data_IF_488739281740
#
_entry.id   IF_488739281740
#
_cell.length_a   1.000
_cell.length_b   1.000
_cell.length_c   1.000
_cell.angle_alpha   90.00
_cell.angle_beta   90.00
_cell.angle_gamma   90.00
#
_symmetry.space_group_name_H-M   'P 1'
#
loop_
_entity.id
_entity.type
_entity.pdbx_description
1 polymer ?
#
# COMPACT_ATOMS: atom_id res chain seq x y z
N UNK A 1 -9.10 -7.76 -3.49
CA UNK A 1 -8.73 -7.14 -4.31
C UNK A 1 -9.90 -5.91 -4.49
N UNK A 2 -9.68 -4.78 -4.59
CA UNK A 2 -11.01 -3.72 -5.29
C UNK A 2 -10.96 -3.70 -6.61
N UNK A 3 -12.07 -4.11 -6.96
CA UNK A 3 -12.59 -3.29 -8.74
C UNK A 3 -12.24 -5.52 -9.04
N UNK A 4 -12.34 -6.15 -9.09
CA UNK A 4 -12.23 -7.48 -9.40
C UNK A 4 -13.51 -7.96 -9.81
N UNK A 5 -14.65 -7.61 -9.01
CA UNK A 5 -16.02 -8.09 -9.94
C UNK A 5 -16.59 -8.35 -8.39
N UNK A 6 -16.19 -8.64 -7.28
CA UNK A 6 -16.86 -8.66 -6.13
C UNK A 6 -16.76 -7.77 -4.91
N UNK A 7 -16.08 -6.42 -4.84
CA UNK A 7 -16.04 -5.40 -4.34
C UNK A 7 -17.24 -4.73 -3.95
N UNK A 8 -17.89 -5.44 -3.03
CA UNK A 8 -19.39 -4.18 -1.96
C UNK A 8 -18.70 -3.94 -1.04
N UNK A 9 -19.36 -2.29 -1.38
CA UNK A 9 -19.13 -1.32 -0.68
C UNK A 9 -19.50 -1.50 1.18
N UNK A 10 -20.76 -2.51 0.83
CA UNK A 10 -21.31 -2.94 2.06
C UNK A 10 -20.18 -3.64 3.24
N UNK A 11 -19.16 -4.83 2.38
CA UNK A 11 -18.18 -5.20 3.12
C UNK A 11 -17.36 -4.63 3.69
N UNK A 12 -17.01 -3.42 3.19
CA UNK A 12 -15.95 -2.81 3.53
C UNK A 12 -16.52 -2.26 4.67
N UNK A 13 -17.58 -1.64 5.14
CA UNK A 13 -18.44 -1.41 5.88
C UNK A 13 -18.87 -2.18 7.41
N UNK A 14 -18.89 -3.61 6.75
CA UNK A 14 -19.25 -4.76 7.49
C UNK A 14 -18.47 -5.61 8.49
N UNK A 15 -16.94 -5.06 8.03
CA UNK A 15 -15.85 -6.25 8.55
C UNK A 15 -15.00 -5.08 9.18
N UNK A 16 -14.10 -5.20 9.84
CA UNK A 16 -12.96 -4.22 10.35
C UNK A 16 -11.81 -4.42 9.82
N UNK A 17 -11.80 -4.19 8.74
CA UNK A 17 -10.65 -4.01 7.62
C UNK A 17 -9.97 -2.56 7.69
N UNK A 18 -8.42 -2.72 7.97
CA UNK A 18 -7.82 -1.42 7.85
C UNK A 18 -7.03 -1.40 6.69
N UNK A 19 -7.20 -1.76 6.16
CA UNK A 19 -6.23 -1.41 4.47
C UNK A 19 -7.32 -2.15 3.20
N UNK A 20 -6.95 -1.10 2.22
CA UNK A 20 -7.81 -1.49 0.64
C UNK A 20 -6.47 -1.78 0.09
N UNK A 21 -6.46 -2.92 -0.84
CA UNK A 21 -5.19 -3.21 -1.35
C UNK A 21 -5.91 -2.99 -3.51
N UNK A 22 -4.81 -2.02 -4.31
CA UNK A 22 -4.95 -1.37 -5.06
C UNK A 22 -4.64 -2.99 -6.16
N UNK A 23 -5.44 -3.35 -6.47
CA UNK A 23 -4.98 -4.28 -7.82
C UNK A 23 -4.19 -3.65 -9.02
N UNK A 24 -3.00 -4.84 -9.14
CA UNK A 24 -1.52 -4.39 -10.34
C UNK A 24 -2.65 -3.95 -11.44
N UNK A 25 -3.96 -4.58 -12.06
CA UNK A 25 -4.19 -4.14 -13.27
C UNK A 25 -4.79 -2.54 -13.50
N UNK A 26 -4.93 -1.75 -12.06
CA UNK A 26 -4.87 -0.57 -12.16
C UNK A 26 -3.82 0.32 -12.02
N UNK A 27 -2.71 -0.48 -11.99
CA UNK A 27 -1.27 0.31 -11.23
C UNK A 27 -0.51 -0.09 -13.05
N UNK A 28 -0.39 -0.79 -13.53
CA UNK A 28 0.26 -1.29 -14.54
C UNK A 28 0.41 -0.13 -15.84
N UNK A 29 -0.84 0.43 -16.10
CA UNK A 29 -1.13 1.89 -17.28
C UNK A 29 -1.41 3.38 -16.45
N UNK A 30 -1.48 3.13 -15.23
CA UNK A 30 -1.07 4.04 -14.06
C UNK A 30 -0.42 5.91 -14.69
N UNK A 31 0.65 5.27 -15.60
CA UNK A 31 1.12 6.38 -16.02
C UNK A 31 1.06 7.60 -17.63
N UNK A 32 -0.06 6.68 -18.01
CA UNK A 32 -0.77 7.34 -19.76
C UNK A 32 -2.36 7.10 -19.30
N UNK A 33 -3.08 5.84 -18.80
CA UNK A 33 -4.16 6.05 -18.59
C UNK A 33 -5.19 6.88 -17.46
N UNK A 34 -6.01 8.11 -17.79
CA UNK A 34 -6.53 8.98 -17.17
C UNK A 34 -7.56 7.81 -16.23
N UNK A 35 -8.04 6.86 -16.66
CA UNK A 35 -9.46 6.57 -15.65
C UNK A 35 -8.53 5.31 -14.59
N UNK A 36 -7.58 5.04 -14.90
CA UNK A 36 -6.46 4.34 -13.50
C UNK A 36 -6.59 5.16 -12.61
N UNK A 37 -5.86 6.51 -12.97
CA UNK A 37 -5.59 7.41 -12.37
C UNK A 37 -7.23 7.96 -11.55
N UNK A 38 -8.53 8.25 -11.82
CA UNK A 38 -9.08 8.29 -11.76
C UNK A 38 -9.89 7.46 -10.19
N UNK A 39 -9.83 5.95 -11.13
CA UNK A 39 -10.10 5.76 -9.98
C UNK A 39 -9.54 4.78 -8.76
N UNK A 40 -8.12 5.13 -9.23
CA UNK A 40 -6.93 5.00 -7.54
C UNK A 40 -7.22 6.59 -6.95
N UNK A 41 -7.04 7.50 -7.73
CA UNK A 41 -7.40 8.38 -6.26
C UNK A 41 -9.26 9.18 -6.07
N UNK A 42 -10.15 7.59 -6.46
CA UNK A 42 -11.28 7.51 -5.49
C UNK A 42 -11.06 6.59 -4.77
N UNK A 43 -10.58 5.99 -4.58
CA UNK A 43 -10.42 4.32 -3.83
C UNK A 43 -9.43 5.31 -3.07
N UNK A 44 -8.32 5.83 -2.83
CA UNK A 44 -7.61 6.65 -1.73
C UNK A 44 -8.46 7.68 -0.70
N UNK A 45 -9.12 8.47 -1.77
CA UNK A 45 -10.27 9.11 -0.56
C UNK A 45 -11.08 8.14 -0.06
N UNK A 46 -11.69 7.24 -0.52
CA UNK A 46 -12.89 6.15 0.12
C UNK A 46 -12.16 5.51 1.83
N UNK A 47 -10.82 5.23 1.12
CA UNK A 47 -9.99 4.56 2.26
C UNK A 47 -9.87 5.60 3.38
N UNK A 48 -9.53 7.14 3.08
CA UNK A 48 -9.13 8.19 3.78
C UNK A 48 -10.40 8.02 4.78
N UNK A 49 -11.68 8.19 3.82
CA UNK A 49 -13.12 8.15 4.72
C UNK A 49 -13.17 7.78 5.59
N UNK A 50 -12.84 6.20 5.48
CA UNK A 50 -13.60 4.34 6.41
C UNK A 50 -11.97 4.91 7.27
N UNK A 51 -10.73 5.69 7.74
CA UNK A 51 -9.79 5.40 8.20
C UNK A 51 -9.28 4.72 8.28
N UNK A 52 -8.91 3.87 6.84
CA UNK A 52 -8.05 2.62 6.20
C UNK A 52 -6.97 3.26 5.23
N UNK A 53 -6.29 2.43 5.44
CA UNK A 53 -4.83 2.85 4.48
C UNK A 53 -4.96 2.02 3.03
N UNK A 54 -4.09 2.63 2.76
CA UNK A 54 -4.07 1.74 0.77
C UNK A 54 -2.50 1.12 0.60
N UNK A 55 -2.70 0.11 -0.16
CA UNK A 55 -1.47 -0.67 -0.83
C UNK A 55 -1.81 -0.99 -2.18
N UNK A 56 -0.46 -0.23 -3.19
CA UNK A 56 -0.94 -0.46 -4.26
C UNK A 56 0.26 -2.01 -4.80
N UNK A 57 -0.84 -2.46 -5.82
CA UNK A 57 0.09 -4.09 -6.14
C UNK A 57 0.87 -3.36 -7.28
N UNK A 58 1.97 -4.57 -7.54
CA UNK A 58 2.42 -4.21 -9.42
C UNK A 58 3.40 -3.91 -9.76
N UNK A 59 4.14 -2.71 -8.26
CA UNK A 59 4.68 -1.45 -8.99
C UNK A 59 6.11 -1.97 -9.30
N UNK A 60 6.49 -1.69 -10.81
CA UNK A 60 7.80 -2.07 -11.43
C UNK A 60 8.46 -1.10 -11.78
N UNK A 61 8.03 0.41 -11.93
CA UNK A 61 9.22 1.39 -12.26
C UNK A 61 8.94 2.77 -11.52
N UNK A 62 9.60 3.65 -11.22
CA UNK A 62 9.76 4.91 -10.11
C UNK A 62 8.84 5.66 -10.94
N UNK A 63 8.56 5.64 -11.97
CA UNK A 63 7.50 6.50 -12.21
C UNK A 63 5.95 6.45 -11.92
N UNK A 64 5.31 4.62 -11.85
CA UNK A 64 4.72 4.44 -11.45
C UNK A 64 4.44 4.85 -9.49
N UNK A 65 5.50 4.41 -9.39
CA UNK A 65 5.60 5.18 -7.77
C UNK A 65 5.45 6.33 -7.24
N UNK A 66 5.92 7.30 -8.28
CA UNK A 66 5.73 8.62 -8.02
C UNK A 66 4.17 9.00 -8.06
N UNK A 67 3.69 8.57 -9.20
CA UNK A 67 1.99 9.09 -9.44
C UNK A 67 1.71 8.70 -8.31
N UNK A 68 1.63 7.30 -7.44
CA UNK A 68 0.81 6.67 -7.00
C UNK A 68 0.88 7.13 -5.38
N UNK A 69 2.15 8.04 -4.98
CA UNK A 69 2.40 8.95 -4.29
C UNK A 69 1.30 9.89 -4.35
N UNK A 70 1.59 10.76 -5.35
CA UNK A 70 1.01 11.96 -5.62
C UNK A 70 -0.93 11.71 -5.70
N UNK A 71 -1.01 10.52 -5.70
CA UNK A 71 -2.59 10.26 -5.64
C UNK A 71 -3.17 9.95 -4.16
N UNK A 72 -2.13 9.56 -3.47
CA UNK A 72 -2.34 9.63 -1.97
C UNK A 72 -2.59 7.99 -1.48
N UNK A 73 -1.54 6.97 -2.29
CA UNK A 73 -1.33 6.02 -1.82
C UNK A 73 -0.14 5.66 -0.99
N UNK A 74 -0.48 5.40 0.09
CA UNK A 74 0.38 5.02 1.82
C UNK A 74 1.75 3.79 1.65
N UNK A 75 0.99 3.29 0.50
CA UNK A 75 2.18 1.69 0.42
C UNK A 75 2.22 0.92 -0.66
N UNK A 76 3.47 0.73 -0.88
CA UNK A 76 3.63 -0.01 -2.18
C UNK A 76 4.24 -1.39 -2.57
N UNK A 77 3.99 -2.25 -2.96
CA UNK A 77 3.97 -3.24 -2.84
C UNK A 77 4.68 -3.83 -5.12
N UNK A 78 5.73 -4.12 -5.29
CA UNK A 78 5.95 -4.62 -6.66
C UNK A 78 7.74 -5.35 -6.92
N UNK A 79 8.00 -5.37 -7.96
CA UNK A 79 9.56 -5.69 -8.18
C UNK A 79 10.00 -4.20 -7.84
N UNK A 80 9.66 -3.40 -8.29
CA UNK A 80 10.48 -2.23 -7.29
C UNK A 80 11.12 -2.02 -6.17
N UNK A 81 10.18 -2.44 -5.50
CA UNK A 81 10.30 -2.28 -4.35
C UNK A 81 11.35 -3.93 -3.91
N UNK A 82 11.02 -4.77 -4.42
CA UNK A 82 11.47 -6.04 -4.11
C UNK A 82 11.06 -7.22 -5.03
N UNK A 83 11.69 -8.67 -5.02
CA UNK A 83 11.08 -9.82 -5.39
C UNK A 83 10.92 -10.56 -4.59
N UNK A 84 9.54 -11.56 -4.60
CA UNK A 84 9.62 -12.51 -3.70
C UNK A 84 10.66 -13.48 -3.31
N UNK A 85 11.14 -13.86 -2.34
CA UNK A 85 12.19 -14.31 -2.03
C UNK A 85 11.75 -15.73 -1.05
N UNK A 86 12.65 -16.80 -0.71
CA UNK A 86 12.27 -17.75 0.14
C UNK A 86 12.42 -16.79 1.84
N UNK A 87 12.08 -17.52 2.81
CA UNK A 87 11.96 -17.01 4.30
C UNK A 87 13.86 -16.65 4.59
N UNK A 88 14.33 -17.89 3.82
CA UNK A 88 15.74 -17.75 4.23
C UNK A 88 16.90 -16.17 3.82
N UNK A 89 15.98 -16.11 3.14
CA UNK A 89 16.76 -15.01 1.91
C UNK A 89 16.42 -13.58 2.66
N UNK A 90 15.34 -13.38 3.71
CA UNK A 90 15.26 -12.00 4.34
C UNK A 90 16.33 -12.02 5.45
N UNK A 91 16.76 -10.80 5.90
CA UNK A 91 17.13 -10.38 6.81
C UNK A 91 16.13 -9.88 7.94
N UNK A 92 16.80 -9.76 9.33
CA UNK A 92 16.34 -9.41 10.41
C UNK A 92 16.48 -8.16 10.55
N UNK A 93 15.58 -7.09 10.38
CA UNK A 93 15.45 -5.76 10.76
C UNK A 93 15.65 -5.53 12.92
N UNK A 94 16.68 -5.71 13.18
CA UNK A 94 16.90 -5.53 14.31
C UNK A 94 16.16 -4.45 15.07
N UNK A 95 16.61 -3.23 14.40
CA UNK A 95 15.91 -1.97 14.82
C UNK A 95 14.49 -1.94 15.09
N UNK A 96 13.87 -2.57 14.14
CA UNK A 96 12.55 -2.36 14.13
C UNK A 96 11.94 -3.68 14.53
N UNK A 97 12.58 -4.60 14.58
CA UNK A 97 12.03 -6.39 15.02
C UNK A 97 11.29 -7.18 13.38
N UNK A 98 11.65 -6.77 11.97
CA UNK A 98 11.03 -7.08 10.88
C UNK A 98 11.53 -8.10 10.03
N UNK A 99 11.39 -8.33 9.27
CA UNK A 99 11.90 -8.43 7.99
C UNK A 99 11.86 -7.23 6.56
N UNK A 100 13.74 -7.46 6.65
CA UNK A 100 14.07 -6.63 5.80
C UNK A 100 14.43 -7.77 4.31
N UNK A 101 13.53 -6.84 3.35
CA UNK A 101 14.34 -7.52 2.27
C UNK A 101 15.07 -6.11 1.67
N UNK A 102 16.52 -6.62 1.24
CA UNK A 102 17.31 -5.26 1.05
C UNK A 102 16.93 -4.20 0.05
N UNK A 103 16.30 -2.95 -0.04
CA UNK A 103 16.08 -2.59 -0.96
C UNK A 103 16.63 -2.66 -1.99
N UNK A 104 16.43 -2.13 -3.18
CA UNK A 104 17.59 -1.49 -4.32
C UNK A 104 18.09 -0.53 -3.87
N UNK A 105 19.52 -0.07 -3.36
CA UNK A 105 20.13 0.99 -2.38
C UNK A 105 19.91 2.34 -2.72
N UNK A 106 18.96 2.35 -4.03
CA UNK A 106 18.50 3.63 -5.08
C UNK A 106 17.24 4.03 -4.36
N UNK A 107 16.34 3.27 -3.74
CA UNK A 107 15.19 3.70 -3.17
C UNK A 107 15.11 3.91 -1.62
N UNK A 108 16.34 3.94 -0.84
CA UNK A 108 16.27 3.82 0.45
C UNK A 108 15.64 5.70 0.90
N UNK A 109 15.85 6.40 0.45
CA UNK A 109 15.87 7.80 0.86
C UNK A 109 14.48 8.63 0.96
N UNK A 110 13.68 7.96 0.63
CA UNK A 110 12.13 7.80 0.21
C UNK A 110 10.83 6.83 0.73
N UNK A 111 11.45 6.02 1.34
CA UNK A 111 10.40 5.09 1.91
C UNK A 111 9.86 5.20 3.46
N UNK A 112 8.72 5.43 3.66
CA UNK A 112 8.05 5.28 4.50
C UNK A 112 8.00 4.04 5.20
N UNK A 113 8.58 3.77 6.40
CA UNK A 113 8.58 1.89 7.20
C UNK A 113 6.85 1.92 7.11
N UNK A 114 6.49 0.80 6.28
CA UNK A 114 5.22 0.19 6.68
C UNK A 114 4.72 -0.33 7.80
N UNK A 115 6.07 -0.68 8.80
CA UNK A 115 5.70 -1.02 10.44
C UNK A 115 5.08 0.45 11.21
N UNK A 116 5.72 1.61 10.68
CA UNK A 116 5.67 2.39 11.75
C UNK A 116 4.69 3.17 11.42
N UNK A 117 4.09 3.31 10.44
CA UNK A 117 2.81 3.55 9.74
C UNK A 117 1.80 2.31 10.74
N UNK A 118 1.91 1.52 10.60
CA UNK A 118 1.46 0.34 11.32
C UNK A 118 0.93 0.22 12.67
N UNK A 119 2.38 0.42 13.43
CA UNK A 119 1.94 0.91 14.63
C UNK A 119 1.54 2.22 15.88
N UNK A 120 1.39 3.16 14.04
CA UNK A 120 0.74 4.27 14.63
C UNK A 120 -0.84 4.16 14.34
N UNK A 121 -1.46 3.77 13.60
CA UNK A 121 -2.83 3.15 13.40
C UNK A 121 -3.53 2.53 14.40
N UNK A 122 -2.39 1.08 14.87
CA UNK A 122 -2.91 0.37 16.03
C UNK A 122 -2.65 1.07 17.29
N UNK A 123 -2.56 2.24 16.72
CA UNK A 123 -2.33 3.04 18.68
C UNK A 123 -3.29 4.43 18.53
N UNK A 124 -3.49 4.80 17.27
CA UNK A 124 -4.72 5.88 16.98
C UNK A 124 -6.40 4.90 16.76
N UNK A 125 -6.04 3.62 16.81
CA UNK A 125 -7.79 2.32 17.43
C UNK A 125 -7.42 2.27 19.05
N UNK A 126 -6.71 2.16 19.65
CA UNK A 126 -6.25 1.89 20.90
C UNK A 126 -6.83 3.35 21.81
N UNK A 127 -6.86 4.93 21.43
CA UNK A 127 -6.82 5.58 21.71
C UNK A 127 -8.91 5.84 21.92
N UNK A 128 -9.94 5.24 21.11
CA UNK A 128 -10.77 5.23 20.88
C UNK A 128 -11.67 4.25 21.78
N UNK A 129 -11.06 3.10 22.67
CA UNK A 129 -12.13 2.88 23.16
C UNK A 129 -11.85 3.35 24.59
N UNK A 130 -12.21 4.65 25.03
CA UNK A 130 -12.66 4.60 25.97
C UNK A 130 -13.88 6.22 25.67
#
# INVERSE_FOLDING_TARGET
DFGTGYSSLGYLRSFPFDRIKIDRAFVENVTEDLHSKAIISSITRLADALDMQTTAEGIENREQLDILRKLGVEEAQGFLVGRPLPLEEFELDEENGGLLCLPDPKLSESYIDYRERRESAVKRRGGRAA
#
